data_IF_757913373272
#
_entry.id   IF_757913373272
#
_cell.length_a   1.000
_cell.length_b   1.000
_cell.length_c   1.000
_cell.angle_alpha   90.00
_cell.angle_beta   90.00
_cell.angle_gamma   90.00
#
_symmetry.space_group_name_H-M   'P 1'
#
loop_
_entity.id
_entity.type
_entity.pdbx_description
1 polymer ?
#
# COMPACT_ATOMS: atom_id res chain seq x y z
N UNK A 1 -35.94 47.18 8.74
CA UNK A 1 -35.26 46.17 10.05
C UNK A 1 -34.51 45.15 8.51
N UNK A 2 -33.54 44.79 8.32
CA UNK A 2 -33.27 43.60 7.78
C UNK A 2 -31.87 42.55 8.48
N UNK A 3 -32.33 41.58 8.98
CA UNK A 3 -31.55 40.55 9.64
C UNK A 3 -30.88 39.79 8.51
N UNK A 4 -29.36 40.06 8.67
CA UNK A 4 -28.62 39.18 7.51
C UNK A 4 -28.38 37.94 8.67
N UNK A 5 -28.85 36.31 7.79
CA UNK A 5 -29.02 35.10 7.89
C UNK A 5 -27.16 34.79 8.07
N UNK A 6 -26.72 34.96 9.25
CA UNK A 6 -25.10 34.69 9.67
C UNK A 6 -25.20 33.40 9.26
N UNK A 7 -24.69 32.66 8.47
CA UNK A 7 -24.21 31.59 7.99
C UNK A 7 -23.55 30.42 8.91
N UNK A 8 -24.00 29.12 9.48
CA UNK A 8 -24.05 28.32 10.26
C UNK A 8 -22.52 27.73 9.34
N UNK A 9 -21.84 27.39 10.21
CA UNK A 9 -20.09 26.72 10.38
C UNK A 9 -20.09 25.51 9.64
N UNK A 10 -19.65 25.40 8.30
CA UNK A 10 -20.06 23.90 7.72
C UNK A 10 -20.16 22.86 8.16
N UNK A 11 -19.37 22.98 9.96
CA UNK A 11 -19.09 21.68 10.57
C UNK A 11 -20.65 20.69 10.94
N UNK A 12 -21.72 21.50 11.53
CA UNK A 12 -22.36 20.75 11.94
C UNK A 12 -23.88 20.94 10.99
N UNK A 13 -23.27 20.85 9.58
CA UNK A 13 -24.60 20.12 8.52
C UNK A 13 -24.81 18.28 8.86
N UNK A 14 -25.78 18.24 9.45
CA UNK A 14 -25.76 16.92 9.36
C UNK A 14 -25.62 15.87 8.12
N UNK A 15 -25.30 14.55 8.07
CA UNK A 15 -25.18 13.98 6.85
C UNK A 15 -26.02 13.87 5.68
N UNK A 16 -26.11 13.73 4.70
CA UNK A 16 -27.36 13.38 3.93
C UNK A 16 -27.72 12.07 4.52
N UNK A 17 -28.73 11.50 4.71
CA UNK A 17 -29.72 10.36 4.76
C UNK A 17 -29.39 9.45 3.23
N UNK A 18 -28.81 8.92 3.42
CA UNK A 18 -28.78 7.46 2.58
C UNK A 18 -27.83 7.23 2.09
N UNK A 19 -26.20 8.00 2.59
CA UNK A 19 -24.93 7.25 2.36
C UNK A 19 -24.26 6.02 2.74
N UNK A 20 -25.08 4.67 2.82
CA UNK A 20 -24.05 3.50 3.08
C UNK A 20 -22.86 3.76 2.21
N UNK A 21 -21.88 4.18 2.97
CA UNK A 21 -20.51 4.27 2.87
C UNK A 21 -20.02 2.72 2.50
N UNK A 22 -20.75 2.03 1.33
CA UNK A 22 -20.22 0.74 1.04
C UNK A 22 -18.77 1.31 -0.13
N UNK A 23 -17.96 1.27 0.72
CA UNK A 23 -16.65 1.91 -0.34
C UNK A 23 -16.54 1.07 -1.42
N UNK A 24 -17.07 0.81 -2.63
CA UNK A 24 -16.18 0.94 -3.66
C UNK A 24 -15.29 0.71 -4.20
N UNK A 25 -14.37 -0.10 -3.41
CA UNK A 25 -13.17 -0.60 -3.71
C UNK A 25 -12.97 -1.60 -5.31
N UNK A 26 -13.02 -0.65 -6.31
CA UNK A 26 -12.63 -1.32 -7.25
C UNK A 26 -11.39 -2.21 -7.20
N UNK A 27 -11.96 -3.58 -7.44
CA UNK A 27 -10.87 -4.39 -7.39
C UNK A 27 -9.94 -4.59 -8.07
N UNK A 28 -8.66 -4.35 -8.07
CA UNK A 28 -7.98 -3.87 -9.43
C UNK A 28 -7.56 -5.42 -9.23
N UNK A 29 -8.28 -5.98 -10.42
CA UNK A 29 -7.81 -7.49 -10.80
C UNK A 29 -8.96 -8.41 -10.90
N UNK A 30 -8.52 -9.74 -11.53
CA UNK A 30 -9.47 -10.75 -11.96
C UNK A 30 -10.29 -11.47 -10.95
N UNK A 31 -11.50 -11.57 -11.24
CA UNK A 31 -12.11 -12.34 -10.00
C UNK A 31 -11.87 -13.96 -9.64
N UNK A 32 -11.35 -14.31 -8.15
CA UNK A 32 -10.77 -15.48 -7.74
C UNK A 32 -11.37 -17.03 -8.48
N UNK A 33 -12.57 -16.50 -9.17
CA UNK A 33 -12.43 -17.26 -9.71
C UNK A 33 -12.22 -17.69 -11.23
N UNK A 34 -11.97 -16.61 -12.13
CA UNK A 34 -11.43 -16.61 -13.67
C UNK A 34 -9.76 -16.89 -12.98
N UNK A 35 -9.03 -16.22 -12.05
CA UNK A 35 -7.92 -17.12 -11.54
C UNK A 35 -7.88 -18.62 -11.09
N UNK A 36 -8.60 -19.15 -10.61
CA UNK A 36 -8.84 -20.55 -10.10
C UNK A 36 -9.30 -21.36 -11.57
N UNK A 37 -10.04 -20.80 -12.55
CA UNK A 37 -10.03 -21.50 -13.98
C UNK A 37 -8.72 -21.24 -14.82
N UNK A 38 -7.88 -20.40 -15.02
CA UNK A 38 -7.10 -20.12 -15.63
C UNK A 38 -6.04 -20.97 -14.96
N UNK A 39 -5.84 -20.80 -13.55
CA UNK A 39 -4.70 -21.72 -12.75
C UNK A 39 -4.84 -23.52 -13.07
N UNK A 40 -6.41 -23.93 -13.30
CA UNK A 40 -6.68 -25.48 -13.56
C UNK A 40 -6.16 -25.38 -15.25
N UNK A 41 -6.42 -24.85 -16.12
CA UNK A 41 -6.21 -25.59 -17.03
C UNK A 41 -4.30 -24.97 -17.54
N UNK A 42 -4.18 -24.14 -17.10
CA UNK A 42 -2.10 -24.18 -17.10
C UNK A 42 -1.97 -25.56 -16.47
N UNK A 43 -2.23 -26.19 -15.04
CA UNK A 43 -1.93 -27.61 -14.64
C UNK A 43 -2.09 -28.61 -15.83
N UNK A 44 -3.45 -28.12 -16.62
CA UNK A 44 -4.09 -29.35 -17.26
C UNK A 44 -3.09 -29.46 -18.76
N UNK A 45 -2.12 -28.41 -18.75
CA UNK A 45 -0.86 -27.79 -19.92
C UNK A 45 -1.84 -27.30 -21.31
N UNK A 46 -3.02 -26.72 -20.81
CA UNK A 46 -3.83 -26.02 -22.41
C UNK A 46 -2.79 -24.97 -22.64
N UNK A 47 -2.73 -24.55 -24.03
CA UNK A 47 -2.10 -23.58 -24.27
C UNK A 47 -2.67 -22.14 -23.70
N UNK A 48 -1.80 -20.87 -23.08
CA UNK A 48 -2.14 -19.47 -23.31
C UNK A 48 -3.34 -19.21 -24.11
N UNK A 49 -3.40 -19.52 -25.17
CA UNK A 49 -4.04 -18.80 -26.32
C UNK A 49 -5.47 -19.34 -26.01
N UNK A 50 -5.63 -20.55 -26.10
CA UNK A 50 -7.11 -20.98 -25.81
C UNK A 50 -7.45 -20.87 -24.56
N UNK A 51 -6.90 -20.44 -23.54
CA UNK A 51 -7.31 -20.31 -22.55
C UNK A 51 -8.02 -18.77 -22.29
N UNK A 52 -6.83 -18.44 -23.23
CA UNK A 52 -7.58 -16.51 -22.94
C UNK A 52 -9.00 -16.50 -23.66
N UNK A 53 -8.88 -17.37 -24.81
CA UNK A 53 -10.53 -17.36 -25.13
C UNK A 53 -11.51 -18.13 -24.18
N UNK A 54 -11.11 -19.14 -23.52
CA UNK A 54 -12.33 -19.91 -22.64
C UNK A 54 -12.80 -19.27 -21.60
N UNK A 55 -11.60 -18.43 -21.14
CA UNK A 55 -12.00 -17.74 -19.78
C UNK A 55 -12.12 -16.02 -19.91
N UNK A 56 -12.47 -15.75 -21.43
CA UNK A 56 -12.49 -14.22 -21.84
C UNK A 56 -11.78 -13.24 -21.25
N UNK A 57 -9.87 -13.51 -21.30
CA UNK A 57 -8.93 -12.71 -21.08
C UNK A 57 -8.05 -12.38 -21.49
N UNK A 58 -7.15 -11.52 -21.39
CA UNK A 58 -6.16 -10.55 -22.44
C UNK A 58 -5.27 -11.90 -22.43
N UNK A 59 -4.46 -12.13 -23.64
CA UNK A 59 -3.68 -13.58 -23.53
C UNK A 59 -2.21 -12.85 -22.84
N UNK A 60 -1.68 -11.42 -22.42
CA UNK A 60 -0.98 -10.76 -21.69
C UNK A 60 -1.54 -11.15 -20.19
N UNK A 61 -2.20 -11.15 -19.92
CA UNK A 61 -2.57 -11.43 -18.24
C UNK A 61 -2.36 -13.41 -18.18
N UNK A 62 -2.88 -13.88 -19.03
CA UNK A 62 -2.55 -15.61 -18.87
C UNK A 62 -1.29 -15.80 -18.97
N UNK A 63 0.00 -14.89 -19.89
CA UNK A 63 1.27 -14.76 -19.81
C UNK A 63 2.23 -14.61 -18.53
N UNK A 64 0.94 -13.42 -17.93
CA UNK A 64 1.98 -13.27 -16.28
C UNK A 64 1.51 -14.56 -15.62
N UNK A 65 0.04 -15.06 -15.40
CA UNK A 65 0.09 -15.70 -14.83
C UNK A 65 1.06 -16.90 -15.17
N UNK A 66 1.02 -17.60 -16.37
CA UNK A 66 2.09 -18.57 -16.54
C UNK A 66 3.00 -18.41 -15.74
N UNK A 67 3.94 -17.54 -16.19
CA UNK A 67 5.26 -16.59 -15.57
C UNK A 67 5.43 -16.73 -13.85
N UNK A 68 3.94 -16.50 -13.31
CA UNK A 68 4.12 -16.26 -12.25
C UNK A 68 4.05 -18.29 -11.66
N UNK A 69 3.22 -18.91 -11.91
CA UNK A 69 2.88 -20.18 -11.73
C UNK A 69 4.46 -20.84 -12.34
N UNK A 70 5.32 -20.58 -13.03
CA UNK A 70 6.97 -21.27 -13.48
C UNK A 70 7.25 -20.96 -12.82
N UNK A 71 7.56 -19.38 -12.04
CA UNK A 71 8.47 -18.70 -10.98
C UNK A 71 8.31 -19.64 -9.22
N UNK A 72 7.06 -19.20 -9.03
CA UNK A 72 6.70 -19.37 -7.93
C UNK A 72 5.72 -20.34 -7.21
N UNK A 73 5.60 -20.95 -8.24
CA UNK A 73 4.12 -22.16 -8.16
C UNK A 73 2.73 -22.06 -7.88
N UNK A 74 2.56 -20.61 -7.94
CA UNK A 74 1.13 -20.31 -7.56
C UNK A 74 0.66 -18.96 -8.43
N UNK A 75 -0.32 -18.95 -8.81
CA UNK A 75 -1.11 -17.56 -9.66
C UNK A 75 -1.41 -16.16 -9.24
N UNK A 76 -0.64 -15.81 -7.98
CA UNK A 76 -0.28 -14.82 -7.76
C UNK A 76 0.97 -14.53 -7.29
N UNK A 77 1.49 -13.25 -7.24
CA UNK A 77 3.27 -12.80 -7.18
C UNK A 77 3.05 -12.99 -5.38
N UNK A 78 3.77 -13.70 -4.50
CA UNK A 78 3.96 -13.64 -2.95
C UNK A 78 4.23 -12.17 -2.65
N UNK A 79 2.84 -11.53 -2.04
CA UNK A 79 2.91 -10.07 -1.96
C UNK A 79 4.54 -10.17 -0.74
N UNK A 80 4.39 -11.28 0.25
CA UNK A 80 5.37 -10.90 1.35
C UNK A 80 7.08 -11.08 0.82
N UNK A 81 6.87 -11.94 -0.35
CA UNK A 81 8.99 -12.17 -1.09
C UNK A 81 8.77 -10.56 -1.17
N UNK A 82 7.98 -10.11 -1.59
CA UNK A 82 8.05 -8.76 -2.66
C UNK A 82 7.46 -7.93 -1.39
N UNK A 83 7.37 -7.94 -0.33
CA UNK A 83 6.96 -6.54 0.86
C UNK A 83 8.12 -6.33 0.65
N UNK A 84 8.56 -5.23 -0.62
CA UNK A 84 9.67 -4.03 0.05
C UNK A 84 9.41 -3.36 0.72
N UNK A 85 10.13 -3.51 2.24
CA UNK A 85 10.01 -3.14 3.28
C UNK A 85 10.22 -1.62 3.20
N UNK A 86 9.04 -1.12 3.57
CA UNK A 86 8.57 -0.11 3.50
C UNK A 86 9.66 1.04 3.65
N UNK A 87 9.81 1.91 2.76
CA UNK A 87 10.92 3.32 3.14
C UNK A 87 11.06 3.33 4.66
N UNK A 88 12.22 3.00 5.82
CA UNK A 88 12.50 2.59 7.07
C UNK A 88 11.87 3.90 7.38
N UNK A 89 11.00 3.71 8.53
CA UNK A 89 10.31 4.76 9.05
C UNK A 89 11.13 5.75 9.79
N UNK A 90 11.00 6.85 9.04
CA UNK A 90 11.70 7.99 9.62
C UNK A 90 11.65 7.88 11.38
N UNK A 91 12.83 7.98 12.06
CA UNK A 91 13.26 7.98 13.49
C UNK A 91 11.99 8.14 14.36
N UNK A 92 12.38 7.11 15.39
CA UNK A 92 10.76 6.86 16.40
C UNK A 92 10.54 8.32 17.04
N UNK A 93 9.41 8.03 16.99
CA UNK A 93 9.25 9.38 18.29
C UNK A 93 9.72 9.58 19.50
N UNK A 94 10.13 8.27 20.34
CA UNK A 94 11.12 8.73 21.49
C UNK A 94 12.27 8.94 20.89
N UNK A 95 13.17 9.08 19.74
CA UNK A 95 14.25 9.28 19.26
C UNK A 95 14.39 10.48 18.86
N UNK A 96 13.26 10.96 18.08
CA UNK A 96 12.59 12.31 18.11
C UNK A 96 12.83 13.21 18.64
N UNK A 97 11.95 12.80 20.01
CA UNK A 97 12.48 13.16 21.27
C UNK A 97 13.50 13.67 21.70
N UNK A 98 14.57 12.79 22.02
CA UNK A 98 15.54 12.46 22.57
C UNK A 98 16.56 13.93 21.75
N UNK A 99 16.39 13.35 20.57
CA UNK A 99 17.28 14.33 19.54
C UNK A 99 17.04 15.97 19.76
N UNK A 100 15.36 16.36 20.27
CA UNK A 100 14.94 17.76 20.67
C UNK A 100 15.58 18.23 21.89
N UNK A 101 15.51 17.25 22.98
CA UNK A 101 16.14 17.44 24.41
C UNK A 101 17.57 17.57 24.21
N UNK A 102 18.42 16.93 23.17
CA UNK A 102 20.24 16.93 22.76
C UNK A 102 19.77 18.02 22.45
N UNK A 103 19.27 18.81 21.45
CA UNK A 103 19.41 20.12 20.91
C UNK A 103 19.04 21.56 21.39
N UNK A 104 18.08 21.30 22.64
CA UNK A 104 17.12 21.92 23.23
C UNK A 104 19.14 22.43 24.26
N UNK A 105 19.66 21.33 24.84
CA UNK A 105 20.83 21.96 25.91
C UNK A 105 22.05 22.50 25.12
N UNK A 106 22.22 21.89 23.83
CA UNK A 106 23.49 22.19 22.87
C UNK A 106 23.46 23.29 21.80
N UNK A 107 22.10 23.42 21.71
CA UNK A 107 21.54 24.74 20.76
C UNK A 107 21.79 24.43 20.00
N UNK A 108 23.08 23.73 18.73
CA UNK A 108 22.63 23.48 17.20
C UNK A 108 23.74 22.18 17.10
N UNK A 109 23.28 21.22 16.04
CA UNK A 109 24.45 20.37 15.80
C UNK A 109 24.24 20.63 14.19
N UNK A 110 25.37 20.26 13.94
CA UNK A 110 25.46 19.12 12.25
C UNK A 110 24.61 18.44 12.05
N UNK A 111 24.59 17.88 10.79
CA UNK A 111 23.30 16.96 10.27
C UNK A 111 24.06 15.54 10.44
N UNK A 112 25.18 15.30 10.47
CA UNK A 112 25.98 14.67 10.23
C UNK A 112 26.88 13.98 11.91
N UNK A 113 26.44 15.25 12.63
CA UNK A 113 26.65 14.78 14.00
C UNK A 113 25.67 14.56 14.89
N UNK A 114 23.80 14.61 14.35
CA UNK A 114 22.93 14.08 14.50
C UNK A 114 22.92 13.29 14.42
N UNK A 115 23.41 12.61 12.78
CA UNK A 115 23.34 11.16 12.43
C UNK A 115 24.39 10.09 13.47
N UNK A 116 25.54 11.02 13.45
CA UNK A 116 26.57 9.73 14.39
C UNK A 116 26.24 9.91 15.76
N UNK A 117 25.77 10.89 16.09
CA UNK A 117 24.96 10.76 17.35
C UNK A 117 23.84 10.13 17.57
N UNK A 118 23.16 9.83 16.57
CA UNK A 118 21.64 8.64 16.68
C UNK A 118 22.07 7.43 16.37
N UNK A 119 23.18 7.04 16.12
CA UNK A 119 24.08 5.87 16.01
C UNK A 119 24.71 5.50 16.98
N UNK A 120 25.42 6.45 17.69
CA UNK A 120 26.07 5.51 18.88
C UNK A 120 25.24 5.57 20.15
N UNK A 121 24.35 6.75 20.25
CA UNK A 121 23.47 6.84 21.49
C UNK A 121 22.49 6.20 21.39
N UNK A 122 21.24 5.73 19.44
CA UNK A 122 20.32 5.09 20.13
C UNK A 122 20.56 3.99 19.15
N UNK A 123 21.74 4.10 18.64
CA UNK A 123 21.73 2.71 18.10
C UNK A 123 21.25 2.17 16.73
N UNK A 124 20.23 3.38 15.98
CA UNK A 124 19.69 3.87 15.28
C UNK A 124 20.66 4.53 13.88
N UNK A 125 20.07 3.17 12.68
CA UNK A 125 21.03 3.50 11.59
C UNK A 125 19.52 4.12 10.51
N UNK A 126 20.46 5.91 10.33
CA UNK A 126 19.44 6.47 9.67
C UNK A 126 19.72 7.12 8.10
#
# INVERSE_FOLDING_TARGET
>A
MAFRAVGLPRSLAPPPPGGSNHLYYKNRGHTPDKRRQIYRFLQLGWSPNAIAEQVGVGKTTVYDFYSNVKEYDCPTKPTHLFKTLGRPTKVTEENAEALYEELAVHGWMYQDEIVYWLFIERGVLV
#
